data_IF_483060400654
#
_entry.id   IF_483060400654
#
_cell.length_a   1.000
_cell.length_b   1.000
_cell.length_c   1.000
_cell.angle_alpha   90.00
_cell.angle_beta   90.00
_cell.angle_gamma   90.00
#
_symmetry.space_group_name_H-M   'P 1'
#
loop_
_entity.id
_entity.type
_entity.pdbx_description
1 polymer ?
#
# COMPACT_ATOMS: atom_id res chain seq x y z
N UNK A 1 -14.63 15.64 -9.97
CA UNK A 1 -16.03 15.72 -9.96
C UNK A 1 -16.40 17.38 -10.18
N UNK A 2 -15.69 18.04 -9.89
CA UNK A 2 -15.87 19.35 -9.33
C UNK A 2 -15.10 20.52 -10.78
N UNK A 3 -14.80 19.46 -11.65
CA UNK A 3 -13.61 20.40 -12.50
C UNK A 3 -14.45 21.62 -13.58
N UNK A 4 -13.55 22.59 -13.80
CA UNK A 4 -14.43 23.73 -14.66
C UNK A 4 -14.80 23.20 -16.16
N UNK A 5 -13.88 22.16 -16.54
CA UNK A 5 -14.24 21.78 -17.73
C UNK A 5 -14.91 20.34 -17.13
N UNK A 6 -16.52 20.70 -18.09
CA UNK A 6 -16.81 19.00 -17.78
C UNK A 6 -16.47 17.85 -18.20
N UNK A 7 -15.51 17.85 -19.37
CA UNK A 7 -14.79 16.89 -19.47
C UNK A 7 -13.81 16.09 -18.75
N UNK A 8 -13.18 17.13 -18.04
CA UNK A 8 -12.35 16.80 -17.02
C UNK A 8 -13.29 15.72 -16.04
N UNK A 9 -14.80 15.65 -15.52
CA UNK A 9 -15.14 15.10 -14.38
C UNK A 9 -15.25 13.85 -14.96
N UNK A 10 -15.16 13.00 -13.76
CA UNK A 10 -15.65 11.37 -13.90
C UNK A 10 -17.00 11.14 -14.23
N UNK A 11 -17.04 10.51 -14.89
CA UNK A 11 -18.68 9.54 -14.37
C UNK A 11 -19.32 9.24 -13.52
N UNK A 12 -20.34 8.50 -13.09
CA UNK A 12 -20.47 8.30 -11.67
C UNK A 12 -19.80 6.87 -11.49
N UNK A 13 -19.49 5.85 -12.57
CA UNK A 13 -18.43 4.75 -12.67
C UNK A 13 -17.40 4.83 -12.09
N UNK A 14 -16.27 5.98 -12.68
CA UNK A 14 -15.25 6.21 -12.60
C UNK A 14 -14.95 6.97 -11.08
N UNK A 15 -16.20 7.62 -10.75
CA UNK A 15 -15.78 8.16 -8.88
C UNK A 15 -16.34 7.16 -8.18
N UNK A 16 -16.78 5.57 -8.22
CA UNK A 16 -17.44 5.11 -7.36
C UNK A 16 -15.90 4.34 -6.93
N UNK A 17 -14.94 3.98 -8.37
CA UNK A 17 -13.73 3.13 -8.24
C UNK A 17 -12.77 4.41 -7.74
N UNK A 18 -13.11 5.51 -7.10
CA UNK A 18 -11.98 6.25 -6.74
C UNK A 18 -11.44 5.90 -4.90
N UNK A 19 -10.77 5.72 -4.54
CA UNK A 19 -10.03 5.40 -3.19
C UNK A 19 -10.84 5.65 -1.64
N UNK A 20 -11.56 7.09 -2.04
CA UNK A 20 -11.72 7.42 -1.02
C UNK A 20 -13.59 7.33 -1.14
N UNK A 21 -14.09 6.79 -1.72
CA UNK A 21 -15.82 5.77 -2.31
C UNK A 21 -15.34 4.33 -2.03
N UNK A 22 -14.12 3.78 -1.72
CA UNK A 22 -14.14 2.15 -1.85
C UNK A 22 -14.02 1.88 -0.24
N UNK A 23 -14.51 0.99 0.01
CA UNK A 23 -14.16 0.28 1.36
C UNK A 23 -12.98 -0.13 1.95
N UNK A 24 -12.51 -0.11 3.14
CA UNK A 24 -11.04 -0.69 3.37
C UNK A 24 -10.35 -1.35 2.91
N UNK A 25 -11.63 -2.83 2.97
CA UNK A 25 -10.59 -3.82 2.19
C UNK A 25 -10.41 -3.84 0.68
N UNK A 26 -11.13 -2.92 -0.09
CA UNK A 26 -10.66 -3.06 -1.89
C UNK A 26 -9.18 -1.69 -1.67
N UNK A 27 -9.16 -0.62 -0.74
CA UNK A 27 -8.23 0.20 -0.66
C UNK A 27 -6.71 -0.84 0.00
N UNK A 28 -6.97 -1.62 0.52
CA UNK A 28 -5.98 -2.26 1.30
C UNK A 28 -5.51 -3.23 0.03
N UNK A 29 -6.24 -4.08 -0.12
CA UNK A 29 -5.87 -4.90 -1.50
C UNK A 29 -5.61 -4.65 -2.55
N UNK A 30 -5.99 -3.15 -3.38
CA UNK A 30 -5.09 -2.61 -3.82
C UNK A 30 -3.67 -2.01 -3.55
N UNK A 31 -3.12 -1.81 -2.61
CA UNK A 31 -2.19 -1.57 -2.15
C UNK A 31 -0.95 -3.19 -2.14
N UNK A 32 -1.99 -3.84 -1.43
CA UNK A 32 -1.27 -5.36 -1.65
C UNK A 32 -0.63 -5.77 -3.13
N UNK A 33 -1.85 -5.30 -4.06
CA UNK A 33 -1.52 -5.94 -5.52
C UNK A 33 0.01 -5.12 -5.78
N UNK A 34 -0.73 -3.84 -5.47
CA UNK A 34 0.59 -2.68 -5.66
C UNK A 34 2.03 -2.85 -5.14
N UNK A 35 2.19 -3.42 -4.11
CA UNK A 35 3.22 -4.36 -3.12
C UNK A 35 3.83 -5.53 -4.04
N UNK A 36 2.85 -6.15 -4.71
CA UNK A 36 3.34 -7.60 -5.39
C UNK A 36 3.70 -7.12 -7.39
N UNK A 37 3.92 -5.61 -7.44
CA UNK A 37 4.56 -5.40 -8.65
C UNK A 37 5.75 -5.73 -8.74
N UNK A 38 6.38 -6.46 -10.00
CA UNK A 38 7.78 -6.64 -9.94
C UNK A 38 8.60 -5.41 -9.75
N UNK A 39 8.40 -4.55 -10.13
CA UNK A 39 9.31 -2.87 -10.09
C UNK A 39 8.90 -2.86 -8.84
N UNK A 40 8.16 -2.44 -8.11
CA UNK A 40 7.99 -2.19 -7.03
C UNK A 40 8.74 -3.22 -5.95
N UNK A 41 8.50 -4.54 -5.75
CA UNK A 41 9.52 -5.81 -5.07
C UNK A 41 11.06 -5.30 -5.56
N UNK A 42 11.48 -4.92 -6.46
CA UNK A 42 12.94 -4.15 -6.79
C UNK A 42 13.15 -3.29 -6.31
N UNK A 43 12.44 -2.52 -6.16
CA UNK A 43 12.48 -0.93 -6.21
C UNK A 43 13.30 -0.31 -7.65
N UNK A 44 13.02 -0.68 -8.64
CA UNK A 44 13.36 -0.35 -9.89
C UNK A 44 12.72 1.44 -10.14
N UNK A 45 13.95 1.65 -10.22
CA UNK A 45 14.20 3.49 -10.78
C UNK A 45 14.12 4.03 -12.05
N UNK A 46 14.06 2.84 -12.74
CA UNK A 46 13.90 2.36 -14.64
C UNK A 46 12.20 2.94 -14.28
N UNK A 47 11.57 2.50 -13.58
CA UNK A 47 9.97 2.64 -13.27
C UNK A 47 9.62 3.99 -13.14
N UNK A 48 9.41 4.64 -14.08
CA UNK A 48 8.30 6.49 -14.30
C UNK A 48 7.44 6.25 -12.40
N UNK A 49 6.64 4.64 -12.04
CA UNK A 49 6.08 4.57 -11.25
C UNK A 49 6.40 4.63 -10.14
N UNK A 50 8.28 3.89 -9.95
CA UNK A 50 8.83 3.77 -9.08
C UNK A 50 9.20 5.37 -8.12
N UNK A 51 9.71 5.92 -9.19
CA UNK A 51 10.42 7.41 -9.07
C UNK A 51 9.45 7.98 -8.51
N UNK A 52 7.65 8.08 -9.31
CA UNK A 52 6.66 8.80 -8.55
C UNK A 52 6.52 8.89 -7.17
N UNK A 53 6.63 7.38 -7.07
CA UNK A 53 5.79 7.22 -5.71
C UNK A 53 6.91 7.27 -4.34
N UNK A 54 8.10 7.47 -4.27
CA UNK A 54 9.28 7.95 -4.03
C UNK A 54 9.69 9.47 -4.20
N UNK A 55 8.82 10.23 -4.94
CA UNK A 55 9.46 11.56 -5.17
C UNK A 55 9.06 12.54 -3.92
N UNK A 56 8.43 12.20 -3.33
CA UNK A 56 8.43 12.52 -1.65
C UNK A 56 8.91 11.72 -0.68
N UNK A 57 10.15 11.55 -0.05
CA UNK A 57 10.88 11.00 0.90
C UNK A 57 10.48 11.12 1.92
N UNK A 58 9.24 11.08 2.29
CA UNK A 58 8.38 10.88 3.85
C UNK A 58 9.40 9.39 4.68
N UNK A 59 9.97 9.33 5.73
CA UNK A 59 10.37 7.99 6.33
C UNK A 59 8.98 7.63 6.89
N UNK A 60 8.41 7.27 6.03
CA UNK A 60 7.35 5.94 6.62
C UNK A 60 7.61 5.44 7.49
N UNK A 61 8.37 4.86 8.22
CA UNK A 61 8.95 3.99 9.40
C UNK A 61 8.96 4.85 10.64
N UNK A 62 9.10 6.11 10.73
CA UNK A 62 9.44 7.22 12.26
C UNK A 62 7.62 7.26 12.55
N UNK A 63 6.77 7.24 11.73
CA UNK A 63 5.02 6.94 11.95
C UNK A 63 4.84 5.85 12.77
N UNK A 64 5.89 4.65 13.01
CA UNK A 64 5.58 3.37 13.22
C UNK A 64 6.24 3.32 14.29
N UNK A 65 5.75 2.63 15.12
CA UNK A 65 6.44 2.25 16.68
C UNK A 65 7.13 1.07 16.34
N UNK A 66 8.96 1.79 16.64
CA UNK A 66 9.90 0.46 16.45
C UNK A 66 9.69 -1.04 16.70
N UNK A 67 9.25 -1.49 17.71
CA UNK A 67 9.04 -2.88 18.38
C UNK A 67 8.25 -3.32 17.17
N UNK A 68 7.27 -2.90 17.02
CA UNK A 68 5.74 -2.93 15.85
C UNK A 68 6.39 -3.26 14.37
N UNK A 69 7.14 -2.32 14.17
CA UNK A 69 7.89 -2.36 12.82
C UNK A 69 8.90 -3.74 12.99
N UNK A 70 9.71 -3.72 13.79
CA UNK A 70 10.77 -4.76 14.12
C UNK A 70 9.64 -6.48 13.75
N UNK A 71 8.44 -6.32 14.42
CA UNK A 71 7.61 -7.51 14.87
C UNK A 71 7.10 -7.75 13.22
N UNK A 72 6.36 -7.19 12.37
CA UNK A 72 5.56 -6.76 11.43
C UNK A 72 7.14 -7.45 10.00
N UNK A 73 8.27 -6.57 10.75
CA UNK A 73 9.42 -7.36 9.61
C UNK A 73 9.95 -8.46 9.47
N UNK A 74 9.72 -9.17 10.66
CA UNK A 74 10.21 -10.60 10.69
C UNK A 74 9.31 -11.89 10.63
N UNK A 75 9.72 -12.73 9.44
CA UNK A 75 9.27 -13.65 8.91
C UNK A 75 9.05 -14.23 9.88
N UNK A 76 7.14 -14.37 9.78
CA UNK A 76 7.00 -15.93 10.85
C UNK A 76 7.20 -17.07 10.66
N UNK A 77 7.55 -17.62 9.92
CA UNK A 77 8.03 -19.20 9.36
C UNK A 77 9.30 -19.33 9.76
N UNK A 78 10.37 -18.08 9.11
CA UNK A 78 11.89 -18.69 9.28
C UNK A 78 12.53 -17.83 10.62
N UNK A 79 11.69 -16.79 10.89
CA UNK A 79 12.34 -15.93 12.01
C UNK A 79 13.11 -14.96 11.63
N UNK A 80 13.39 -14.84 9.98
CA UNK A 80 14.30 -13.41 9.40
C UNK A 80 13.78 -12.17 9.49
N UNK A 81 14.85 -11.01 9.73
CA UNK A 81 13.91 -9.94 10.29
C UNK A 81 14.60 -9.51 8.18
N UNK A 82 13.22 -8.84 7.80
CA UNK A 82 13.63 -8.33 6.73
C UNK A 82 14.11 -6.73 6.88
N UNK A 83 14.89 -5.96 6.49
CA UNK A 83 15.20 -4.60 6.44
C UNK A 83 14.48 -3.79 5.50
N UNK A 84 13.74 -3.30 5.49
CA UNK A 84 12.90 -2.10 4.85
C UNK A 84 13.48 -0.77 4.76
N UNK A 85 13.46 -0.52 3.23
CA UNK A 85 14.43 0.82 3.45
C UNK A 85 13.34 2.10 3.74
N UNK A 86 13.59 3.60 4.00
CA UNK A 86 12.66 4.40 4.18
C UNK A 86 12.14 5.04 2.66
N UNK A 87 11.52 4.01 1.92
CA UNK A 87 10.67 4.09 0.58
C UNK A 87 9.46 3.71 0.85
N UNK A 88 8.54 4.61 -0.15
CA UNK A 88 7.20 3.79 0.03
C UNK A 88 7.10 2.55 -0.69
N UNK A 89 7.71 2.20 -2.06
CA UNK A 89 7.94 0.43 -2.17
C UNK A 89 8.24 -0.18 -1.07
N UNK A 90 9.45 0.14 0.00
CA UNK A 90 9.36 -0.67 0.69
C UNK A 90 8.31 -1.05 1.66
N UNK A 91 7.99 0.29 1.87
CA UNK A 91 6.43 0.35 2.64
C UNK A 91 5.35 -0.57 2.51
N UNK A 92 4.88 -0.70 0.97
CA UNK A 92 3.74 -1.32 0.29
C UNK A 92 4.75 -3.02 0.54
N UNK A 93 5.82 -3.21 0.52
CA UNK A 93 6.07 -4.94 0.46
C UNK A 93 5.69 -5.21 1.52
N UNK A 94 6.32 -3.93 3.11
CA UNK A 94 5.87 -4.87 4.25
C UNK A 94 4.05 -5.01 4.75
N UNK A 95 3.62 -3.74 3.67
CA UNK A 95 2.05 -4.07 4.07
C UNK A 95 1.51 -5.68 3.16
N UNK A 96 1.48 -6.09 2.01
CA UNK A 96 1.76 -6.94 1.35
C UNK A 96 2.28 -8.38 2.00
N UNK A 97 3.53 -8.11 2.59
CA UNK A 97 4.05 -9.24 3.65
C UNK A 97 3.15 -9.60 4.81
N UNK A 98 2.67 -8.64 5.50
CA UNK A 98 1.31 -8.68 6.77
C UNK A 98 0.37 -9.23 5.84
N UNK A 99 -0.17 -8.40 5.39
CA UNK A 99 -1.31 -9.33 4.63
C UNK A 99 -1.33 -11.09 3.84
N UNK A 100 -0.21 -11.24 3.94
CA UNK A 100 0.02 -12.77 2.82
C UNK A 100 0.34 -13.72 4.27
N UNK A 101 1.38 -13.23 5.56
CA UNK A 101 1.10 -14.49 7.07
C UNK A 101 0.91 -13.70 7.70
N UNK A 102 0.17 -12.91 8.05
CA UNK A 102 -1.05 -12.22 9.10
C UNK A 102 -1.22 -13.52 10.13
N UNK A 103 -2.16 -14.27 9.67
CA UNK A 103 -2.26 -15.80 10.30
C UNK A 103 -1.31 -16.59 10.83
N UNK A 104 -0.20 -16.78 10.25
CA UNK A 104 0.90 -17.57 10.60
C UNK A 104 1.90 -16.69 11.62
N UNK A 105 1.32 -15.28 12.10
CA UNK A 105 2.60 -14.83 12.93
C UNK A 105 2.48 -15.24 14.48
N UNK A 106 3.83 -15.77 14.75
CA UNK A 106 4.01 -15.88 16.53
C UNK A 106 3.43 -15.03 16.94
N UNK A 107 2.79 -15.09 18.41
CA UNK A 107 2.18 -14.20 19.38
C UNK A 107 3.04 -14.23 20.38
N UNK A 108 4.40 -14.46 20.51
CA UNK A 108 5.34 -14.14 21.78
C UNK A 108 5.15 -13.02 22.68
N UNK A 109 4.51 -11.66 21.76
CA UNK A 109 4.26 -10.80 22.75
C UNK A 109 3.03 -10.30 22.23
N UNK A 110 1.73 -10.63 22.75
CA UNK A 110 0.56 -10.12 22.39
C UNK A 110 0.34 -8.86 22.43
N UNK A 111 0.73 -8.03 22.92
CA UNK A 111 0.96 -6.77 23.40
C UNK A 111 1.12 -6.06 21.88
N UNK A 112 2.36 -6.46 20.91
CA UNK A 112 1.98 -5.73 19.58
C UNK A 112 1.52 -6.86 18.78
N UNK A 113 0.20 -7.39 18.88
CA UNK A 113 -0.15 -7.98 18.18
C UNK A 113 -1.70 -7.30 18.44
N UNK A 114 -1.80 -7.46 19.67
CA UNK A 114 -3.00 -6.05 19.72
C UNK A 114 -2.96 -4.74 19.22
N UNK A 115 -1.53 -3.90 19.38
CA UNK A 115 -1.96 -2.71 18.68
C UNK A 115 -1.89 -2.90 17.19
N UNK A 116 -1.56 -4.01 16.52
CA UNK A 116 -2.20 -3.70 14.92
C UNK A 116 -3.20 -4.39 14.56
N UNK A 117 -3.80 -5.53 15.51
CA UNK A 117 -5.22 -6.13 15.76
C UNK A 117 -5.46 -6.84 14.51
N UNK A 118 -6.11 -5.41 13.35
CA UNK A 118 -6.57 -5.72 12.11
C UNK A 118 -5.38 -4.92 11.28
N UNK A 119 -4.65 -5.57 10.60
CA UNK A 119 -3.72 -5.42 9.20
C UNK A 119 -3.92 -4.22 8.79
N UNK A 120 -5.36 -4.44 8.16
CA UNK A 120 -5.77 -3.51 6.79
C UNK A 120 -6.43 -2.06 8.11
N UNK A 121 -6.94 -2.15 8.70
CA UNK A 121 -7.63 -1.27 9.46
C UNK A 121 -6.06 -0.54 10.40
N UNK A 122 -5.21 -1.10 10.72
CA UNK A 122 -4.01 -0.46 11.04
C UNK A 122 -3.19 -0.02 10.07
N UNK A 123 -2.98 -0.24 9.07
CA UNK A 123 -1.70 0.47 8.05
C UNK A 123 -2.80 1.76 7.43
N UNK A 124 -4.30 1.47 7.37
CA UNK A 124 -5.14 2.62 6.65
C UNK A 124 -5.14 4.14 7.17
N UNK A 125 -5.08 3.44 8.69
CA UNK A 125 -4.92 4.29 9.66
C UNK A 125 -3.72 5.46 9.97
N UNK A 126 -2.72 4.36 9.91
CA UNK A 126 -1.42 5.14 9.80
C UNK A 126 -1.39 5.66 8.70
N UNK A 127 -1.57 5.27 7.66
CA UNK A 127 -1.05 5.80 6.16
C UNK A 127 -2.66 6.38 5.60
N UNK A 128 -3.34 7.37 5.43
CA UNK A 128 -4.80 7.47 5.11
C UNK A 128 -4.81 7.84 3.71
N UNK A 129 -3.29 8.48 3.55
CA UNK A 129 -3.79 9.13 2.12
C UNK A 129 -2.75 8.47 1.22
N UNK A 130 -2.23 6.73 1.72
CA UNK A 130 -1.83 6.18 0.66
C UNK A 130 -2.20 6.01 -0.18
N UNK A 131 -3.73 5.00 -0.31
CA UNK A 131 -4.35 4.14 -1.22
C UNK A 131 -4.42 5.42 -2.20
N UNK A 132 -5.04 6.69 -1.93
CA UNK A 132 -5.20 8.23 -3.11
C UNK A 132 -3.99 8.35 -4.08
N UNK A 133 -3.10 8.46 -2.92
CA UNK A 133 -1.56 8.76 -3.84
C UNK A 133 -1.50 7.71 -4.88
N UNK A 134 -1.20 6.47 -4.44
CA UNK A 134 -0.99 5.25 -5.59
C UNK A 134 -2.07 4.92 -6.25
N UNK A 135 -3.55 5.06 -6.42
CA UNK A 135 -4.45 5.20 -7.43
C UNK A 135 -4.20 6.73 -8.25
N UNK A 136 -3.58 7.31 -7.92
CA UNK A 136 -2.99 8.67 -8.38
C UNK A 136 -2.22 8.45 -9.82
N UNK A 137 -0.90 8.03 -9.17
CA UNK A 137 -0.45 7.54 -9.96
C UNK A 137 -0.58 6.54 -10.81
N UNK A 138 -1.37 5.48 -10.46
CA UNK A 138 -1.48 4.57 -11.59
C UNK A 138 -2.55 5.39 -12.08
N UNK A 139 -3.33 5.64 -12.22
CA UNK A 139 -4.51 6.49 -13.53
C UNK A 139 -3.72 6.74 -13.88
N UNK A 140 -2.63 7.62 -13.49
CA UNK A 140 -1.60 8.44 -14.88
C UNK A 140 -0.58 7.92 -15.58
N UNK A 141 -0.69 6.44 -15.84
CA UNK A 141 0.16 5.32 -16.08
C UNK A 141 -0.45 4.35 -17.04
N UNK A 142 0.25 3.25 -18.20
CA UNK A 142 -0.72 2.04 -18.59
C UNK A 142 -0.44 1.09 -17.03
N UNK A 143 -0.28 0.97 -16.16
CA UNK A 143 -0.16 0.20 -14.89
C UNK A 143 -2.29 -0.08 -15.01
N UNK A 144 -2.79 1.31 -14.91
CA UNK A 144 -4.15 0.57 -14.20
C UNK A 144 -4.55 0.00 -15.72
N UNK A 145 -4.57 -0.62 -16.66
CA UNK A 145 -4.54 -1.37 -17.70
C UNK A 145 -3.75 -3.16 -17.37
N UNK A 146 -2.95 -3.26 -16.53
CA UNK A 146 -2.22 -4.15 -15.52
C UNK A 146 -3.74 -5.38 -14.96
N UNK A 147 -3.83 -6.74 -15.59
CA UNK A 147 -4.83 -7.52 -14.98
C UNK A 147 -4.91 -7.46 -13.71
N UNK A 148 -4.05 -7.22 -12.98
CA UNK A 148 -4.16 -7.55 -10.82
C UNK A 148 -4.29 -5.84 -10.42
N UNK A 149 -4.40 -5.09 -11.41
CA UNK A 149 -4.73 -3.67 -11.15
C UNK A 149 -5.90 -2.74 -11.89
N UNK A 150 -6.36 -3.60 -12.92
CA UNK A 150 -7.31 -2.77 -13.58
C UNK A 150 -8.52 -2.44 -13.01
N UNK A 151 -9.26 -3.97 -12.31
CA UNK A 151 -10.25 -3.48 -11.49
C UNK A 151 -10.90 -2.16 -10.63
N UNK A 152 -9.58 -1.84 -10.19
CA UNK A 152 -9.55 -0.41 -9.24
C UNK A 152 -9.60 0.72 -10.36
N UNK A 153 -9.70 0.42 -12.02
CA UNK A 153 -9.77 2.16 -13.09
C UNK A 153 -10.95 1.30 -14.23
N UNK A 154 -11.37 2.49 -14.61
CA UNK A 154 -12.08 2.39 -16.00
C UNK A 154 -11.40 3.42 -16.99
#
# INVERSE_FOLDING_TARGET
MLSHDPKDRPSAEEALKHPYLQPAEQQFEMLCKMGNQPEIKTGNLKSDVVRLLNSDPKDWRSQMNADVLQYLSTDPLKGKTFHYRPSWTDCLRLIRNVKEHWQDRPRPRPELFYVVDDPEEYFLNLFPNLPVEVHRIIRSCDWKERPDLKEYFI
#
